data_IF_361845732744
#
_entry.id   IF_361845732744
#
_cell.length_a   1.000
_cell.length_b   1.000
_cell.length_c   1.000
_cell.angle_alpha   90.00
_cell.angle_beta   90.00
_cell.angle_gamma   90.00
#
_symmetry.space_group_name_H-M   'P 1'
#
loop_
_entity.id
_entity.type
_entity.pdbx_description
1 polymer ?
#
# COMPACT_ATOMS: atom_id res chain seq x y z
N UNK A 1 -11.23 -24.09 2.01
CA UNK A 1 -9.91 -24.72 2.65
C UNK A 1 -8.87 -24.18 1.55
N UNK A 2 -7.65 -23.95 1.94
CA UNK A 2 -6.64 -23.91 1.62
C UNK A 2 -5.88 -24.59 1.99
N UNK A 3 -4.42 -25.00 1.02
CA UNK A 3 -3.41 -25.98 0.99
C UNK A 3 -2.52 -25.10 0.88
N UNK A 4 -0.88 -25.19 1.71
CA UNK A 4 0.08 -24.59 1.91
C UNK A 4 1.10 -25.31 1.14
N UNK A 5 2.17 -24.71 0.24
CA UNK A 5 2.63 -25.62 -1.18
C UNK A 5 4.02 -24.48 -0.78
N UNK A 6 5.40 -24.91 0.22
CA UNK A 6 5.98 -24.13 0.71
C UNK A 6 5.56 -22.64 0.89
N UNK A 7 5.81 -21.52 0.53
CA UNK A 7 4.92 -19.71 0.49
C UNK A 7 3.98 -19.76 -0.51
N UNK A 8 3.36 -20.88 -1.03
CA UNK A 8 2.27 -21.08 -2.04
C UNK A 8 1.03 -21.49 -1.01
N UNK A 9 -0.36 -20.62 -1.22
CA UNK A 9 -1.51 -20.39 -1.15
C UNK A 9 -1.77 -20.92 -2.15
N UNK A 10 -2.50 -22.51 -1.76
CA UNK A 10 -3.71 -23.28 -3.26
C UNK A 10 -5.07 -23.41 -2.54
N UNK A 11 -5.94 -22.40 -2.91
CA UNK A 11 -7.43 -22.61 -2.93
C UNK A 11 -7.76 -23.90 -3.52
N UNK A 12 -8.77 -24.39 -2.15
CA UNK A 12 -9.23 -26.26 -2.69
C UNK A 12 -10.10 -25.44 -4.00
N UNK A 13 -10.59 -26.72 -4.86
CA UNK A 13 -11.44 -26.45 -5.96
C UNK A 13 -11.09 -24.77 -6.71
N UNK A 14 -10.49 -24.24 -6.95
CA UNK A 14 -9.71 -23.25 -6.94
C UNK A 14 -10.33 -22.89 -8.80
N UNK A 15 -11.01 -22.17 -9.61
CA UNK A 15 -11.65 -22.36 -11.05
C UNK A 15 -11.18 -20.54 -11.58
N UNK A 16 -10.02 -19.96 -12.12
CA UNK A 16 -10.36 -19.02 -12.53
C UNK A 16 -11.57 -18.68 -13.54
N UNK A 17 -12.16 -17.54 -13.03
CA UNK A 17 -13.40 -17.08 -13.58
C UNK A 17 -13.97 -16.29 -15.12
N UNK A 18 -12.23 -15.97 -15.00
CA UNK A 18 -12.24 -15.29 -16.36
C UNK A 18 -10.85 -15.59 -17.07
N UNK A 19 -11.17 -16.09 -18.14
CA UNK A 19 -9.95 -16.85 -19.08
C UNK A 19 -8.54 -15.59 -19.17
N UNK A 20 -7.44 -15.78 -19.51
CA UNK A 20 -6.48 -14.70 -19.34
C UNK A 20 -6.73 -13.31 -20.48
N UNK A 21 -7.18 -13.40 -21.43
CA UNK A 21 -7.78 -12.39 -22.32
C UNK A 21 -8.98 -11.72 -21.30
N UNK A 22 -10.09 -12.14 -21.42
CA UNK A 22 -10.52 -11.62 -20.27
C UNK A 22 -10.23 -10.96 -18.80
N UNK A 23 -9.45 -11.44 -18.32
CA UNK A 23 -8.48 -10.79 -17.24
C UNK A 23 -7.71 -9.86 -17.98
N UNK A 24 -7.14 -9.36 -18.49
CA UNK A 24 -6.33 -8.29 -19.14
C UNK A 24 -7.08 -7.42 -19.10
N UNK A 25 -8.22 -7.67 -20.05
CA UNK A 25 -9.80 -6.14 -20.13
C UNK A 25 -10.26 -5.94 -18.48
N UNK A 26 -10.01 -6.53 -17.91
CA UNK A 26 -10.56 -6.88 -16.56
C UNK A 26 -9.73 -5.86 -15.87
N UNK A 27 -8.80 -6.12 -15.69
CA UNK A 27 -7.64 -5.27 -15.20
C UNK A 27 -7.49 -4.00 -15.62
N UNK A 28 -7.62 -3.72 -16.65
CA UNK A 28 -8.03 -1.99 -17.40
C UNK A 28 -8.77 -1.91 -17.11
N UNK A 29 -10.36 -1.90 -16.49
CA UNK A 29 -11.34 -1.45 -16.32
C UNK A 29 -11.34 -1.41 -14.63
N UNK A 30 -10.48 -2.41 -13.88
CA UNK A 30 -10.35 -1.90 -12.58
C UNK A 30 -9.58 -1.02 -12.43
N UNK A 31 -8.40 -0.79 -13.03
CA UNK A 31 -7.87 0.58 -13.21
C UNK A 31 -7.99 1.50 -13.59
N UNK A 32 -9.06 1.64 -14.64
CA UNK A 32 -9.88 3.29 -14.84
C UNK A 32 -10.71 3.25 -14.06
N UNK A 33 -11.45 2.63 -13.53
CA UNK A 33 -12.30 2.88 -12.02
C UNK A 33 -11.90 3.19 -10.80
N UNK A 34 -10.73 2.94 -10.45
CA UNK A 34 -10.03 3.43 -9.47
C UNK A 34 -9.53 4.91 -9.58
N UNK A 35 -8.50 5.07 -10.75
CA UNK A 35 -8.35 6.64 -10.76
C UNK A 35 -9.23 7.62 -11.13
N UNK A 36 -10.49 7.21 -11.76
CA UNK A 36 -11.55 8.35 -12.20
C UNK A 36 -12.12 8.88 -10.51
N UNK A 37 -12.57 7.59 -9.60
CA UNK A 37 -13.16 7.70 -8.30
C UNK A 37 -12.06 8.50 -7.49
N UNK A 38 -10.84 8.15 -7.21
CA UNK A 38 -9.75 8.23 -6.10
C UNK A 38 -9.60 9.82 -6.66
N UNK A 39 -9.68 10.54 -7.59
CA UNK A 39 -9.22 11.26 -8.46
C UNK A 39 -10.33 12.65 -7.90
N UNK A 40 -11.19 12.34 -8.55
CA UNK A 40 -12.41 12.83 -8.44
C UNK A 40 -12.85 13.27 -6.78
N UNK A 41 -13.08 12.12 -5.94
CA UNK A 41 -13.42 12.01 -4.70
C UNK A 41 -12.47 12.64 -3.36
N UNK A 42 -11.17 12.33 -4.13
CA UNK A 42 -9.84 13.32 -3.23
C UNK A 42 -9.52 14.31 -3.80
N UNK A 43 -10.30 15.28 -4.88
CA UNK A 43 -9.46 16.51 -5.57
C UNK A 43 -8.05 16.56 -5.88
N UNK A 44 -7.61 14.83 -6.91
CA UNK A 44 -6.16 14.76 -6.90
C UNK A 44 -6.27 14.95 -8.57
N UNK A 45 -4.83 15.61 -9.07
CA UNK A 45 -4.39 15.68 -10.14
C UNK A 45 -3.67 14.49 -10.54
N UNK A 46 -3.59 13.77 -11.80
CA UNK A 46 -2.43 12.60 -11.99
C UNK A 46 -1.45 13.80 -12.54
N UNK A 47 0.07 12.99 -11.96
CA UNK A 47 0.78 13.67 -12.25
C UNK A 47 1.98 13.01 -12.81
N UNK A 48 2.88 12.74 -13.43
CA UNK A 48 4.08 12.00 -13.72
C UNK A 48 5.22 11.56 -12.77
N UNK A 49 5.57 10.31 -12.33
CA UNK A 49 5.92 10.07 -11.59
C UNK A 49 7.73 9.50 -11.48
N UNK A 50 8.62 10.01 -10.88
CA UNK A 50 10.11 8.82 -11.41
C UNK A 50 10.19 7.97 -11.26
N UNK A 51 11.00 7.31 -11.83
CA UNK A 51 10.99 5.89 -11.87
C UNK A 51 12.27 5.62 -11.24
N UNK A 52 12.96 6.33 -11.04
CA UNK A 52 14.48 6.30 -9.96
C UNK A 52 14.72 7.68 -9.57
N UNK A 53 15.16 7.89 -8.73
CA UNK A 53 15.89 9.08 -7.69
C UNK A 53 17.30 8.66 -7.13
N UNK A 54 17.73 9.84 -6.60
CA UNK A 54 19.30 10.44 -6.50
C UNK A 54 19.34 9.70 -4.73
N UNK A 55 19.87 9.27 -4.47
CA UNK A 55 20.07 8.70 -3.14
C UNK A 55 20.44 9.76 -2.14
N UNK A 56 21.36 10.56 -2.41
CA UNK A 56 21.28 11.93 -1.84
C UNK A 56 20.19 12.89 -1.64
N UNK A 57 19.22 13.18 -2.10
CA UNK A 57 18.43 13.22 -1.56
C UNK A 57 17.43 13.53 -0.40
N UNK A 58 17.36 12.10 -0.54
CA UNK A 58 16.77 11.36 0.98
C UNK A 58 15.60 10.92 0.38
N UNK A 59 14.98 11.10 -1.13
CA UNK A 59 13.84 10.63 -1.38
C UNK A 59 13.27 9.45 -1.83
N UNK A 60 14.15 8.05 -1.94
CA UNK A 60 13.78 6.78 -1.83
C UNK A 60 13.22 6.31 -0.47
N UNK A 61 12.24 5.82 -0.79
CA UNK A 61 11.91 4.70 0.82
C UNK A 61 12.57 3.94 1.01
N UNK A 62 12.88 3.88 1.80
CA UNK A 62 14.41 2.98 2.46
C UNK A 62 13.06 1.56 3.53
N UNK A 63 12.02 2.05 3.30
CA UNK A 63 11.04 0.63 3.67
C UNK A 63 11.69 0.80 5.17
N UNK A 64 11.96 -1.30 5.48
CA UNK A 64 12.48 -1.51 7.14
C UNK A 64 14.21 -0.79 7.32
N UNK A 65 14.26 -0.49 5.99
CA UNK A 65 16.47 -0.14 5.73
C UNK A 65 16.92 -1.39 5.97
N UNK A 66 16.69 -2.33 5.42
CA UNK A 66 17.30 -3.32 5.26
C UNK A 66 17.42 -4.26 3.72
N UNK A 67 16.19 -3.63 3.44
CA UNK A 67 16.01 -3.96 1.64
C UNK A 67 16.92 -3.15 0.69
N UNK A 68 17.29 -3.37 -0.04
CA UNK A 68 18.00 -3.02 -1.08
C UNK A 68 17.59 -2.99 -2.50
N UNK A 69 17.45 -1.14 -2.69
CA UNK A 69 17.00 -1.12 -3.90
C UNK A 69 17.92 -1.34 -5.35
N UNK A 70 17.62 -1.45 -6.02
CA UNK A 70 18.04 -1.48 -7.41
C UNK A 70 19.06 -0.20 -8.05
N UNK A 71 19.85 -0.39 -8.03
CA UNK A 71 20.62 0.83 -8.15
C UNK A 71 21.94 0.97 -9.82
N UNK A 72 22.18 1.99 -10.39
CA UNK A 72 22.23 2.35 -11.52
C UNK A 72 23.50 3.58 -11.65
N UNK A 73 24.52 3.78 -12.67
CA UNK A 73 25.06 4.89 -13.17
C UNK A 73 24.32 5.47 -14.42
N UNK A 74 24.28 6.79 -14.14
CA UNK A 74 23.88 7.48 -15.54
C UNK A 74 24.95 8.11 -16.24
N UNK A 75 25.22 7.68 -17.49
CA UNK A 75 26.55 7.78 -18.21
C UNK A 75 26.43 9.40 -18.22
N UNK A 76 25.22 10.57 -18.50
CA UNK A 76 25.36 11.80 -19.03
C UNK A 76 25.97 12.80 -18.16
N UNK A 77 25.25 12.33 -16.93
CA UNK A 77 25.79 13.20 -15.55
C UNK A 77 26.04 12.43 -14.60
N UNK A 78 27.10 11.22 -15.03
CA UNK A 78 27.99 11.09 -14.06
C UNK A 78 27.63 10.92 -12.87
N UNK A 79 26.34 10.37 -12.32
CA UNK A 79 25.47 10.65 -11.01
C UNK A 79 24.80 8.83 -10.73
N UNK A 80 25.02 8.13 -9.70
CA UNK A 80 24.33 6.93 -9.56
C UNK A 80 23.40 7.37 -9.11
N UNK A 81 21.88 6.28 -9.33
CA UNK A 81 20.82 6.51 -9.10
C UNK A 81 20.46 5.35 -8.68
N UNK A 82 18.57 5.12 -8.14
CA UNK A 82 17.85 3.91 -7.16
C UNK A 82 17.30 3.94 -7.88
N UNK A 83 16.64 2.93 -8.44
CA UNK A 83 15.15 2.73 -8.23
C UNK A 83 14.17 2.71 -7.37
N UNK A 84 12.74 3.72 -7.46
CA UNK A 84 12.13 4.55 -6.32
C UNK A 84 11.31 2.88 -5.58
N UNK A 85 11.62 2.52 -4.86
CA UNK A 85 10.68 1.59 -3.92
C UNK A 85 9.26 2.11 -3.43
N UNK A 86 8.70 3.33 -3.36
CA UNK A 86 7.83 3.82 -3.15
C UNK A 86 8.24 5.62 -3.00
N UNK A 87 7.33 6.46 -3.57
CA UNK A 87 7.07 7.55 -3.77
C UNK A 87 6.97 8.14 -2.86
N UNK A 88 6.29 7.88 -1.34
CA UNK A 88 6.15 8.50 0.06
C UNK A 88 6.40 9.96 0.40
N UNK A 89 7.90 9.75 0.09
CA UNK A 89 8.83 11.07 0.26
C UNK A 89 8.51 12.40 -1.08
N UNK A 90 8.62 11.31 -1.72
CA UNK A 90 8.61 12.83 -3.33
C UNK A 90 7.36 13.28 -3.17
N UNK A 91 6.30 12.49 -3.38
CA UNK A 91 4.47 13.68 -3.63
C UNK A 91 4.72 14.25 -2.78
N UNK A 92 5.11 14.20 -1.28
CA UNK A 92 5.10 15.45 -0.31
C UNK A 92 5.86 16.74 -1.10
N UNK A 93 7.13 16.65 -1.71
CA UNK A 93 7.74 17.64 -2.51
C UNK A 93 7.02 18.00 -3.74
N UNK A 94 6.76 17.09 -4.48
CA UNK A 94 5.98 17.73 -5.36
C UNK A 94 5.01 18.73 -5.37
N UNK A 95 4.00 18.06 -4.36
CA UNK A 95 2.96 19.42 -3.79
C UNK A 95 3.65 20.37 -3.80
N UNK A 96 4.41 20.48 -2.94
CA UNK A 96 5.40 21.82 -2.83
C UNK A 96 5.76 22.72 -3.91
N UNK A 97 6.86 21.64 -4.51
CA UNK A 97 7.22 22.53 -5.49
C UNK A 97 6.26 22.83 -7.13
N UNK A 98 4.89 22.12 -6.85
CA UNK A 98 3.79 22.01 -8.25
C UNK A 98 3.25 23.31 -7.67
N UNK A 99 3.37 23.87 -6.67
CA UNK A 99 2.39 25.18 -6.48
C UNK A 99 0.59 24.70 -5.76
N UNK A 100 0.31 23.52 -5.49
CA UNK A 100 -0.60 23.04 -5.43
C UNK A 100 -1.01 23.39 -3.69
N UNK A 101 -2.64 23.90 -3.68
CA UNK A 101 -3.28 24.42 -2.41
C UNK A 101 -3.95 23.23 -1.27
N UNK A 102 -3.94 23.79 0.13
CA UNK A 102 -5.33 22.62 0.81
C UNK A 102 -6.46 22.27 0.52
N UNK A 103 -6.21 21.23 0.91
CA UNK A 103 -7.36 20.31 -0.54
C UNK A 103 -7.63 19.68 -1.83
N UNK A 104 -5.89 20.15 -2.24
CA UNK A 104 -5.50 19.70 -3.48
C UNK A 104 -4.82 19.08 -3.39
N UNK A 105 -4.57 17.54 -4.31
CA UNK A 105 -3.78 16.67 -4.48
C UNK A 105 -2.92 16.02 -5.31
N UNK A 106 -2.62 15.23 -5.56
CA UNK A 106 -1.60 14.41 -6.72
C UNK A 106 -1.93 13.20 -6.51
N UNK A 107 -2.40 12.10 -7.91
CA UNK A 107 -1.83 10.68 -7.85
C UNK A 107 -0.72 10.33 -8.95
N UNK A 108 -0.01 9.34 -8.74
CA UNK A 108 0.38 8.85 -10.03
C UNK A 108 0.76 7.25 -9.99
N UNK A 109 0.74 6.61 -10.68
CA UNK A 109 0.91 5.19 -11.18
C UNK A 109 2.71 4.95 -11.03
N UNK A 110 2.76 4.38 -9.91
CA UNK A 110 4.32 4.07 -9.09
C UNK A 110 4.49 2.94 -9.84
N UNK A 111 5.70 2.34 -10.11
CA UNK A 111 6.09 0.72 -10.70
C UNK A 111 7.75 1.12 -9.12
N UNK A 112 7.95 -0.03 -8.97
CA UNK A 112 8.97 -0.33 -7.65
C UNK A 112 9.27 -1.66 -8.21
N UNK A 113 10.79 -1.56 -7.88
CA UNK A 113 11.41 -3.26 -7.89
C UNK A 113 11.75 -3.74 -6.90
N UNK A 114 10.73 -4.18 -5.71
CA UNK A 114 11.47 -4.87 -4.41
C UNK A 114 12.21 -6.18 -4.50
N UNK A 115 13.61 -5.67 -5.17
CA UNK A 115 14.76 -7.39 -5.19
C UNK A 115 14.57 -8.34 -4.15
N UNK A 116 14.44 -7.92 -3.12
CA UNK A 116 14.48 -8.82 -1.71
C UNK A 116 13.18 -9.17 -1.11
N UNK A 117 12.06 -8.80 -2.20
CA UNK A 117 10.98 -9.51 -1.41
C UNK A 117 11.08 -10.95 -1.54
N UNK A 118 9.80 -11.55 -0.39
CA UNK A 118 9.55 -13.29 -0.46
C UNK A 118 8.17 -13.44 -1.28
N UNK A 119 8.36 -13.96 -2.19
CA UNK A 119 7.57 -14.39 -2.94
C UNK A 119 6.42 -15.50 -2.71
N UNK A 120 5.36 -14.92 -2.76
CA UNK A 120 4.18 -15.86 -2.17
C UNK A 120 3.09 -15.12 -3.40
N UNK A 121 1.66 -16.06 -2.54
CA UNK A 121 -0.11 -15.51 -3.41
C UNK A 121 0.08 -14.06 -3.86
N UNK A 122 1.07 -13.24 -3.15
CA UNK A 122 0.70 -11.30 -2.49
C UNK A 122 1.71 -10.76 -2.75
N UNK A 123 2.88 -11.15 -3.02
CA UNK A 123 3.91 -10.65 -2.85
C UNK A 123 4.63 -10.67 -4.26
N UNK A 124 5.04 -9.85 -4.89
CA UNK A 124 6.14 -10.03 -6.10
C UNK A 124 7.32 -9.01 -5.70
N UNK A 125 8.15 -9.16 -6.70
CA UNK A 125 9.60 -7.93 -7.23
C UNK A 125 8.93 -6.63 -7.44
N UNK A 126 7.34 -6.78 -8.65
CA UNK A 126 7.52 -6.02 -9.32
C UNK A 126 6.12 -5.57 -8.24
N UNK A 127 6.50 -4.23 -7.62
CA UNK A 127 5.06 -3.18 -7.10
C UNK A 127 4.35 -2.45 -7.99
N UNK A 128 3.31 -2.62 -8.20
CA UNK A 128 2.56 -1.03 -8.76
C UNK A 128 1.75 -0.50 -7.82
N UNK A 129 1.30 0.84 -7.26
CA UNK A 129 0.55 1.18 -6.96
C UNK A 129 0.01 2.65 -7.11
N UNK A 130 -1.18 3.09 -7.06
CA UNK A 130 -1.62 4.19 -7.29
C UNK A 130 -1.16 4.97 -6.00
N UNK A 131 -0.16 5.94 -5.86
CA UNK A 131 0.86 6.48 -4.87
C UNK A 131 0.05 7.98 -4.80
N UNK A 132 -0.71 8.47 -3.75
CA UNK A 132 -1.73 9.44 -3.73
C UNK A 132 -0.94 10.38 -2.67
N UNK A 133 -1.29 11.71 -2.55
CA UNK A 133 -0.93 12.87 -1.56
C UNK A 133 -1.80 13.98 -1.27
N UNK A 134 -2.38 14.39 -0.35
CA UNK A 134 -3.33 15.46 -0.75
C UNK A 134 -2.66 16.29 0.62
N UNK A 135 -2.93 17.92 0.39
CA UNK A 135 -2.40 18.76 1.14
C UNK A 135 -4.00 19.10 2.17
N UNK A 136 -3.16 19.28 3.66
CA UNK A 136 -4.35 19.67 4.67
C UNK A 136 -3.80 20.72 5.09
N UNK A 137 -4.48 20.82 6.35
CA UNK A 137 -4.61 22.36 7.20
C UNK A 137 -3.57 21.56 8.26
N UNK A 138 -3.00 22.30 9.34
CA UNK A 138 -2.20 22.15 10.38
C UNK A 138 -3.40 21.16 11.64
N UNK A 139 -4.63 21.77 11.81
CA UNK A 139 -5.06 21.68 12.23
C UNK A 139 -6.38 20.34 11.93
N UNK A 140 -6.07 20.21 10.48
CA UNK A 140 -6.56 19.14 10.05
C UNK A 140 -5.67 17.57 10.14
N UNK A 141 -4.53 17.65 11.16
CA UNK A 141 -3.71 16.79 11.59
C UNK A 141 -4.27 16.10 12.78
N UNK A 142 -5.42 15.12 12.90
CA UNK A 142 -6.67 14.93 13.58
C UNK A 142 -6.78 13.15 12.87
N UNK A 143 -7.04 12.77 14.25
CA UNK A 143 -7.87 11.07 13.47
C UNK A 143 -9.07 11.43 12.83
N UNK A 144 -10.04 12.06 13.35
CA UNK A 144 -11.29 12.06 12.72
C UNK A 144 -11.13 12.66 10.92
N UNK A 145 -9.94 13.21 10.94
CA UNK A 145 -9.17 13.52 9.23
C UNK A 145 -8.95 12.34 8.68
N UNK A 146 -8.04 11.72 9.48
CA UNK A 146 -7.76 10.09 8.72
C UNK A 146 -8.78 9.45 8.67
N UNK A 147 -10.28 8.79 9.79
CA UNK A 147 -10.99 8.36 9.40
C UNK A 147 -11.98 8.56 8.31
N UNK A 148 -12.30 9.89 8.48
CA UNK A 148 -12.82 10.43 7.51
C UNK A 148 -12.28 10.58 5.47
N UNK A 149 -11.38 10.56 5.50
CA UNK A 149 -10.05 10.24 4.22
C UNK A 149 -10.37 8.42 3.74
N UNK A 150 -10.06 7.34 4.51
CA UNK A 150 -10.10 6.36 4.66
C UNK A 150 -11.65 5.77 4.35
N UNK A 151 -12.90 6.53 4.93
CA UNK A 151 -13.99 6.30 4.60
C UNK A 151 -14.27 6.89 3.66
N UNK A 152 -13.66 8.15 2.83
CA UNK A 152 -14.05 8.43 1.30
C UNK A 152 -13.77 7.34 0.44
N UNK A 153 -12.05 6.54 0.75
CA UNK A 153 -11.49 5.22 -0.40
C UNK A 153 -12.58 4.50 -0.30
N UNK A 154 -13.25 4.23 1.19
CA UNK A 154 -13.75 3.08 1.21
C UNK A 154 -15.51 2.72 0.22
N UNK A 155 -15.64 4.13 0.75
CA UNK A 155 -16.86 4.22 -0.64
C UNK A 155 -16.74 4.30 -2.43
N UNK A 156 -15.45 5.06 -2.18
CA UNK A 156 -14.74 4.31 -3.73
C UNK A 156 -14.39 3.00 -4.03
N UNK A 157 -13.83 2.60 -2.90
CA UNK A 157 -13.94 1.30 -3.41
C UNK A 157 -15.25 0.35 -3.34
N UNK A 158 -16.50 0.31 -2.72
CA UNK A 158 -17.66 -0.11 -2.83
C UNK A 158 -18.20 0.20 -4.14
N UNK A 159 -18.05 1.75 -4.72
CA UNK A 159 -18.55 1.69 -6.25
C UNK A 159 -17.76 1.28 -6.82
N UNK A 160 -16.51 1.22 -7.22
CA UNK A 160 -15.70 0.34 -8.24
C UNK A 160 -16.27 -1.50 -7.64
N UNK A 161 -16.32 -2.03 -6.86
CA UNK A 161 -16.62 -3.49 -6.86
C UNK A 161 -18.06 -3.30 -7.67
N UNK A 162 -19.13 -2.20 -6.84
CA UNK A 162 -20.76 -2.31 -7.98
C UNK A 162 -20.29 -2.47 -9.23
N UNK A 163 -19.29 -1.49 -9.82
CA UNK A 163 -19.54 -1.27 -11.39
C UNK A 163 -18.86 -2.43 -12.21
N UNK A 164 -17.96 -3.45 -11.44
CA UNK A 164 -16.51 -4.32 -12.07
C UNK A 164 -18.22 -5.83 -12.05
N UNK A 165 -19.14 -5.57 -10.95
CA UNK A 165 -20.00 -6.43 -10.38
C UNK A 165 -21.28 -6.85 -11.66
N UNK A 166 -21.19 -5.27 -12.05
CA UNK A 166 -22.27 -5.30 -13.73
C UNK A 166 -21.48 -5.75 -14.50
N UNK A 167 -20.24 -5.60 -14.73
CA UNK A 167 -19.55 -6.51 -16.33
C UNK A 167 -19.42 -7.56 -15.89
N UNK A 168 -18.88 -8.31 -15.48
CA UNK A 168 -18.62 -9.44 -14.38
C UNK A 168 -19.29 -10.28 -13.12
N UNK A 169 -20.87 -10.44 -13.36
CA UNK A 169 -21.78 -10.71 -12.67
C UNK A 169 -21.36 -12.37 -12.10
N UNK A 170 -20.46 -13.34 -12.93
CA UNK A 170 -19.93 -13.86 -12.14
C UNK A 170 -18.59 -13.92 -11.10
N UNK A 171 -18.28 -12.84 -11.25
CA UNK A 171 -17.28 -12.27 -9.84
C UNK A 171 -17.99 -12.04 -8.32
N UNK A 172 -17.62 -12.57 -7.30
CA UNK A 172 -18.18 -12.33 -5.93
C UNK A 172 -18.10 -11.14 -5.53
N UNK A 173 -19.61 -10.57 -4.52
CA UNK A 173 -19.19 -9.20 -3.87
C UNK A 173 -18.65 -10.10 -2.49
N UNK A 174 -17.90 -8.78 -1.86
CA UNK A 174 -16.54 -9.05 -0.95
C UNK A 174 -16.84 -8.18 -0.05
N UNK A 175 -16.90 -6.75 -0.12
CA UNK A 175 -17.03 -5.16 0.86
C UNK A 175 -18.18 -5.79 1.53
N UNK A 176 -18.50 -5.59 2.66
CA UNK A 176 -19.30 -5.00 4.01
C UNK A 176 -20.05 -3.72 3.52
N UNK A 177 -21.09 -3.58 4.19
CA UNK A 177 -21.47 -1.94 4.27
C UNK A 177 -20.55 -1.15 4.76
N UNK A 178 -20.04 -1.10 6.42
CA UNK A 178 -19.05 -0.90 7.01
C UNK A 178 -17.63 -1.13 7.41
N UNK A 179 -16.99 -0.14 7.47
CA UNK A 179 -15.50 -0.46 7.49
C UNK A 179 -15.43 -0.40 9.22
N UNK A 180 -14.67 -1.05 9.38
CA UNK A 180 -14.42 -1.37 11.36
C UNK A 180 -12.88 -0.68 11.61
N UNK A 181 -13.17 0.06 12.61
CA UNK A 181 -11.59 0.92 12.86
C UNK A 181 -11.15 -0.11 14.37
N UNK A 182 -10.04 -0.30 14.22
CA UNK A 182 -9.41 -0.51 15.51
C UNK A 182 -7.77 -0.37 15.39
N UNK A 183 -7.01 0.39 16.74
CA UNK A 183 -5.97 0.46 17.21
C UNK A 183 -5.08 -1.08 17.15
N UNK A 184 -4.13 -0.84 16.59
CA UNK A 184 -3.06 -1.61 16.62
C UNK A 184 -2.59 -2.55 17.95
N UNK A 185 -3.12 -1.72 19.22
CA UNK A 185 -2.86 -1.72 20.88
C UNK A 185 -4.04 -2.33 21.20
N UNK A 186 -5.03 -2.04 20.72
CA UNK A 186 -6.52 -2.76 21.43
C UNK A 186 -6.55 -4.10 20.48
N UNK A 187 -6.39 -4.19 19.14
CA UNK A 187 -6.07 -5.52 18.44
C UNK A 187 -5.04 -6.51 18.98
N UNK A 188 -4.04 -6.24 19.95
CA UNK A 188 -3.37 -6.75 20.52
C UNK A 188 -4.11 -7.22 21.75
N UNK A 189 -4.36 -6.44 22.50
CA UNK A 189 -5.52 -6.67 23.59
C UNK A 189 -6.67 -7.65 23.54
N UNK A 190 -6.86 -7.79 22.35
CA UNK A 190 -8.02 -8.62 22.31
C UNK A 190 -7.51 -10.04 21.48
N UNK A 191 -6.28 -10.05 21.18
CA UNK A 191 -5.71 -11.16 20.68
C UNK A 191 -4.35 -11.17 21.13
N UNK A 192 -3.85 -11.35 22.52
CA UNK A 192 -2.61 -11.06 23.11
C UNK A 192 -2.22 -12.51 23.28
N UNK A 193 -2.51 -13.46 22.39
CA UNK A 193 -1.57 -15.01 22.25
C UNK A 193 -1.52 -15.00 20.65
N UNK A 194 -1.54 -14.38 20.05
CA UNK A 194 -1.85 -14.28 18.77
C UNK A 194 -0.49 -13.95 17.47
N UNK A 195 0.25 -13.86 16.92
CA UNK A 195 1.42 -12.89 16.07
C UNK A 195 0.33 -11.99 15.46
N UNK A 196 1.12 -10.67 14.88
CA UNK A 196 0.57 -9.49 14.39
C UNK A 196 -0.74 -9.81 13.25
N UNK A 197 0.32 -10.50 12.07
CA UNK A 197 -0.97 -11.43 10.78
C UNK A 197 -1.84 -12.45 11.24
N UNK A 198 -1.67 -13.38 12.48
CA UNK A 198 -2.84 -14.22 12.85
C UNK A 198 -4.07 -13.26 13.67
N UNK A 199 -3.32 -11.86 14.15
CA UNK A 199 -4.44 -10.93 14.56
C UNK A 199 -4.93 -10.47 13.29
N UNK A 200 -4.35 -9.93 12.42
CA UNK A 200 -5.14 -9.47 11.58
C UNK A 200 -6.09 -10.43 10.64
N UNK A 201 -5.93 -11.48 10.25
CA UNK A 201 -6.44 -12.97 9.94
C UNK A 201 -7.69 -12.98 10.44
N UNK A 202 -7.72 -12.49 12.39
CA UNK A 202 -8.85 -13.13 13.30
C UNK A 202 -9.93 -11.67 12.54
N UNK A 203 -8.96 -10.35 12.95
CA UNK A 203 -10.22 -9.29 12.85
C UNK A 203 -10.81 -9.67 11.22
N UNK A 204 -9.93 -9.40 10.50
CA UNK A 204 -10.63 -9.54 8.88
C UNK A 204 -11.49 -10.42 8.86
N UNK A 205 -11.56 -11.97 9.75
CA UNK A 205 -12.27 -12.78 9.19
C UNK A 205 -13.63 -12.33 9.77
N UNK A 206 -13.39 -11.49 10.86
CA UNK A 206 -15.29 -11.56 11.98
C UNK A 206 -15.95 -9.93 11.57
N UNK A 207 -14.92 -9.22 10.61
CA UNK A 207 -15.11 -7.89 10.31
C UNK A 207 -15.47 -7.18 8.69
N UNK A 208 -14.65 -8.23 7.64
CA UNK A 208 -14.47 -8.48 6.52
C UNK A 208 -13.96 -7.24 5.87
N UNK A 209 -13.54 -5.78 6.38
CA UNK A 209 -13.04 -4.84 6.14
C UNK A 209 -12.61 -4.68 7.52
N UNK A 210 -11.39 -3.91 7.55
CA UNK A 210 -10.47 -3.26 8.94
C UNK A 210 -10.31 -2.01 8.67
N UNK A 211 -9.34 -0.89 9.37
CA UNK A 211 -8.81 0.03 9.00
C UNK A 211 -8.31 -0.18 10.15
N UNK A 212 -6.92 -1.01 10.42
CA UNK A 212 -6.21 -1.26 11.27
C UNK A 212 -4.70 0.54 11.93
N UNK A 213 -5.33 1.27 12.73
CA UNK A 213 -4.47 2.44 12.63
C UNK A 213 -3.20 2.38 14.12
N UNK A 214 -2.43 2.95 13.96
CA UNK A 214 -1.24 3.77 14.87
C UNK A 214 -0.42 2.18 14.93
N UNK A 215 0.38 2.37 13.42
CA UNK A 215 0.73 1.26 12.75
C UNK A 215 2.77 1.56 12.98
N UNK A 216 3.70 1.34 13.58
CA UNK A 216 5.11 1.81 13.63
C UNK A 216 5.31 1.63 15.23
N UNK A 217 5.02 2.15 16.05
CA UNK A 217 5.88 2.34 17.18
C UNK A 217 5.11 0.65 18.44
N UNK A 218 6.16 0.94 18.87
CA UNK A 218 5.99 -0.38 20.47
C UNK A 218 4.97 -0.63 20.79
N UNK A 219 4.10 -2.07 20.68
CA UNK A 219 2.98 -2.07 21.59
C UNK A 219 3.41 -2.47 23.22
N UNK A 220 2.55 -2.51 23.79
CA UNK A 220 2.22 -2.98 25.12
C UNK A 220 3.89 -4.55 25.45
N UNK A 221 3.54 -5.17 24.38
CA UNK A 221 4.48 -6.17 24.37
C UNK A 221 5.59 -6.21 24.35
N UNK A 222 6.12 -4.54 23.66
CA UNK A 222 7.44 -4.46 23.55
C UNK A 222 7.60 -4.17 22.11
N UNK A 223 6.98 -5.22 21.28
CA UNK A 223 6.88 -5.42 19.86
C UNK A 223 6.23 -4.12 19.00
N UNK A 224 6.70 -4.01 17.67
CA UNK A 224 5.67 -3.38 16.92
C UNK A 224 4.30 -4.06 16.33
N UNK A 225 3.25 -3.53 16.10
CA UNK A 225 2.43 -4.55 15.29
C UNK A 225 3.01 -5.14 13.47
N UNK A 226 3.40 -3.95 13.17
CA UNK A 226 4.69 -4.27 11.53
C UNK A 226 5.64 -3.08 11.76
N UNK A 227 6.51 -2.84 10.62
CA UNK A 227 7.34 -2.27 10.42
C UNK A 227 7.05 -0.57 9.65
N UNK A 228 7.56 0.15 10.19
CA UNK A 228 6.79 1.56 9.23
C UNK A 228 8.44 2.59 9.53
N UNK A 229 8.74 3.33 8.09
CA UNK A 229 9.71 3.99 7.98
C UNK A 229 9.13 5.74 9.01
N UNK A 230 10.21 5.94 9.59
CA UNK A 230 10.07 6.89 10.58
C UNK A 230 10.19 8.30 10.05
N UNK A 231 9.83 8.44 8.54
CA UNK A 231 9.73 9.70 8.14
C UNK A 231 8.81 10.43 6.98
N UNK A 232 8.01 9.87 6.58
CA UNK A 232 6.86 10.23 5.95
C UNK A 232 5.69 9.78 6.84
N UNK A 233 4.90 8.59 7.50
CA UNK A 233 4.39 8.86 8.19
C UNK A 233 3.81 9.17 9.60
N UNK A 234 3.40 9.59 10.40
CA UNK A 234 3.36 9.64 11.62
C UNK A 234 1.96 8.87 12.18
N UNK A 235 2.87 7.70 13.12
CA UNK A 235 2.38 6.49 13.73
C UNK A 235 1.50 6.89 14.42
N UNK A 236 1.37 7.65 15.19
CA UNK A 236 0.12 7.87 15.43
C UNK A 236 -1.49 7.93 14.95
N UNK A 237 -1.06 8.40 13.78
CA UNK A 237 -2.06 9.07 12.41
C UNK A 237 -2.14 8.10 11.03
N UNK A 238 -1.84 6.86 11.57
CA UNK A 238 -1.11 6.04 10.16
C UNK A 238 -2.70 5.25 10.40
N UNK A 239 -2.25 4.22 9.12
CA UNK A 239 -3.07 2.86 9.63
C UNK A 239 -3.34 2.03 8.03
N UNK A 240 -3.51 0.57 7.90
CA UNK A 240 -3.96 -0.21 6.98
C UNK A 240 -4.73 -0.36 6.82
N UNK A 241 -5.41 -0.27 5.57
CA UNK A 241 -6.08 -1.07 5.02
C UNK A 241 -6.81 -2.95 4.64
N UNK A 242 -7.44 -3.19 5.47
CA UNK A 242 -7.43 -4.81 4.97
C UNK A 242 -8.27 -5.26 4.91
N UNK A 243 -8.94 -6.14 3.47
CA UNK A 243 -10.17 -6.93 3.32
C UNK A 243 -9.74 -8.41 3.59
N UNK A 244 -11.02 -9.58 4.14
CA UNK A 244 -10.89 -10.67 4.12
C UNK A 244 -10.88 -10.90 2.62
N UNK A 245 -9.74 -11.67 2.17
CA UNK A 245 -9.92 -12.47 0.94
C UNK A 245 -10.69 -13.61 1.08
N UNK A 246 -11.77 -14.31 0.49
CA UNK A 246 -12.48 -15.36 0.77
C UNK A 246 -12.01 -16.92 0.11
N UNK A 247 -11.19 -16.06 -1.18
CA UNK A 247 -10.57 -17.06 -1.72
C UNK A 247 -9.11 -17.44 -1.68
N UNK A 248 -8.21 -16.93 -0.87
CA UNK A 248 -7.37 -17.36 0.02
C UNK A 248 -7.32 -17.42 1.81
N UNK A 249 -8.83 -17.51 1.94
CA UNK A 249 -8.96 -17.10 3.53
C UNK A 249 -8.17 -16.58 4.39
N UNK A 250 -7.46 -15.30 4.06
CA UNK A 250 -7.01 -14.62 4.84
C UNK A 250 -6.86 -12.82 4.87
N UNK A 251 -6.37 -12.42 5.27
CA UNK A 251 -6.37 -11.20 5.86
C UNK A 251 -4.99 -10.56 4.32
N UNK A 252 -5.98 -9.56 3.76
CA UNK A 252 -5.21 -8.92 2.40
C UNK A 252 -5.16 -7.76 2.98
N UNK A 253 -4.26 -7.09 2.93
CA UNK A 253 -4.06 -5.91 2.97
C UNK A 253 -3.69 -4.62 1.31
N UNK A 254 -5.03 -3.91 1.52
CA UNK A 254 -4.73 -3.19 -0.30
C UNK A 254 -4.30 -1.81 0.18
N UNK A 255 -3.88 -1.20 1.21
CA UNK A 255 -3.64 0.07 0.90
C UNK A 255 -2.97 0.30 2.48
N UNK A 256 -2.12 0.80 2.21
CA UNK A 256 -1.44 1.67 3.35
C UNK A 256 -1.56 3.00 3.07
N UNK A 257 -1.93 4.42 4.15
CA UNK A 257 -2.00 5.52 4.68
C UNK A 257 -1.58 6.11 5.65
N UNK A 258 -1.37 7.27 5.85
CA UNK A 258 -1.56 8.19 7.24
C UNK A 258 -1.30 9.52 6.84
N UNK A 259 -1.39 10.03 7.85
CA UNK A 259 -0.86 11.93 8.04
C UNK A 259 0.20 11.84 8.26
N UNK A 260 1.05 12.66 7.43
CA UNK A 260 2.35 13.06 7.23
C UNK A 260 3.05 13.16 8.49
N UNK A 261 4.90 13.15 9.17
CA UNK A 261 5.20 13.46 9.78
C UNK A 261 4.94 15.08 9.82
N UNK A 262 4.88 15.49 10.73
CA UNK A 262 5.25 17.01 10.72
C UNK A 262 7.00 17.06 11.58
N UNK A 263 7.17 18.78 11.94
CA UNK A 263 8.54 18.48 12.45
C UNK A 263 8.97 18.12 13.89
N UNK A 264 7.72 17.91 14.89
CA UNK A 264 7.55 17.26 15.99
C UNK A 264 7.85 15.69 15.96
N UNK A 265 6.78 15.12 15.14
CA UNK A 265 6.70 13.05 15.23
C UNK A 265 7.61 13.08 14.46
N UNK A 266 8.07 13.78 13.41
CA UNK A 266 9.95 12.84 12.95
C UNK A 266 10.51 12.79 13.98
N UNK A 267 10.72 14.38 14.22
CA UNK A 267 12.33 14.02 15.22
C UNK A 267 12.11 12.79 16.30
N UNK A 268 10.95 12.68 16.65
CA UNK A 268 10.17 11.85 17.70
C UNK A 268 10.95 10.59 17.10
N UNK A 269 10.12 10.25 16.16
CA UNK A 269 10.20 9.08 15.21
C UNK A 269 11.88 8.66 15.13
N UNK A 270 12.82 9.59 14.11
CA UNK A 270 13.97 9.22 14.12
C UNK A 270 14.48 8.83 15.15
N UNK A 271 14.66 9.33 16.04
CA UNK A 271 15.41 9.06 17.50
C UNK A 271 14.95 7.84 17.91
N UNK A 272 13.49 7.13 17.83
CA UNK A 272 13.17 5.83 18.61
C UNK A 272 13.44 5.16 17.49
N UNK A 273 13.45 5.33 15.86
CA UNK A 273 14.16 4.21 15.41
C UNK A 273 15.94 4.11 14.87
N UNK A 274 16.72 5.56 15.58
CA UNK A 274 18.02 5.52 15.72
C UNK A 274 18.48 5.90 14.33
N UNK A 275 17.57 6.73 13.94
CA UNK A 275 17.81 6.69 12.15
C UNK A 275 17.85 8.78 12.60
N UNK A 276 18.70 9.18 13.65
CA UNK A 276 19.08 10.79 13.57
C UNK A 276 19.57 11.05 12.42
N UNK A 277 20.68 10.32 11.74
CA UNK A 277 21.54 10.59 10.69
C UNK A 277 20.47 11.59 9.51
N UNK A 278 19.42 10.45 9.20
CA UNK A 278 18.45 11.30 8.41
C UNK A 278 18.58 12.82 7.94
N UNK A 279 18.27 13.38 9.77
CA UNK A 279 18.36 14.56 9.58
C UNK A 279 18.60 15.69 8.76
N UNK A 280 19.76 15.05 8.74
CA UNK A 280 20.92 15.90 7.22
C UNK A 280 20.53 15.73 5.96
N UNK A 281 19.90 15.18 5.33
CA UNK A 281 19.66 14.96 3.67
C UNK A 281 18.02 15.95 3.99
N UNK A 282 17.84 16.32 2.76
CA UNK A 282 17.36 17.57 2.17
C UNK A 282 16.08 17.54 2.48
N UNK A 283 15.39 16.38 2.10
CA UNK A 283 13.84 16.10 2.51
C UNK A 283 13.62 16.51 3.69
N UNK A 284 14.43 15.89 4.75
CA UNK A 284 14.26 15.73 6.37
C UNK A 284 14.60 17.36 7.28
N UNK A 285 15.30 18.24 6.60
CA UNK A 285 15.36 19.40 6.73
C UNK A 285 14.32 20.38 6.18
N UNK A 286 14.21 20.01 5.55
CA UNK A 286 12.52 20.74 4.32
C UNK A 286 11.68 20.37 5.64
N UNK A 287 11.25 19.45 5.81
CA UNK A 287 10.28 19.36 7.23
C UNK A 287 10.61 19.47 8.34
N UNK A 288 11.60 19.43 9.23
CA UNK A 288 12.13 19.99 10.61
C UNK A 288 12.29 21.83 9.99
N UNK A 289 12.17 22.12 9.22
CA UNK A 289 11.91 23.80 9.02
C UNK A 289 10.42 24.50 8.95
N UNK A 290 10.00 23.34 8.74
CA UNK A 290 8.14 23.91 8.10
C UNK A 290 8.33 24.66 7.00
N UNK A 291 8.83 23.93 5.79
CA UNK A 291 9.16 24.88 4.33
C UNK A 291 8.05 23.77 3.60
N UNK A 292 7.76 22.25 4.16
CA UNK A 292 6.95 21.57 3.04
C UNK A 292 5.49 21.61 3.78
N UNK A 293 4.23 21.16 3.04
CA UNK A 293 3.17 21.22 3.27
C UNK A 293 3.09 20.35 4.08
N UNK A 294 1.25 20.50 5.08
CA UNK A 294 1.24 19.26 6.00
C UNK A 294 0.07 18.16 5.23
N UNK A 295 0.26 17.47 5.07
CA UNK A 295 -0.46 16.17 3.93
C UNK A 295 -0.96 14.98 4.27
N UNK A 296 -1.99 14.45 4.20
CA UNK A 296 -2.36 12.91 3.92
C UNK A 296 -2.42 12.04 2.70
N UNK A 297 -1.49 10.93 2.82
CA UNK A 297 -1.34 10.26 1.53
C UNK A 297 -1.42 8.78 2.04
N UNK A 298 -1.21 7.95 0.87
CA UNK A 298 -0.99 6.49 1.45
C UNK A 298 -0.68 5.68 -0.70
N UNK A 299 -0.58 4.62 0.02
CA UNK A 299 -0.29 3.66 -1.72
C UNK A 299 -1.39 3.08 -1.27
N UNK A 300 -2.13 2.32 -2.75
CA UNK A 300 -3.07 1.72 -3.25
C UNK A 300 -2.27 0.43 -4.42
N UNK A 301 -2.38 -0.70 -3.65
CA UNK A 301 -1.60 -1.67 -4.62
C UNK A 301 -2.65 -1.99 -5.65
N UNK A 302 -1.97 -1.78 -6.82
CA UNK A 302 -3.19 -1.93 -7.86
C UNK A 302 -3.15 -3.43 -8.32
N UNK A 303 -2.46 -3.88 -8.58
CA UNK A 303 -2.21 -5.28 -8.64
C UNK A 303 -2.73 -6.05 -7.64
N UNK A 304 -2.82 -5.87 -6.34
CA UNK A 304 -3.41 -6.39 -5.36
C UNK A 304 -5.01 -6.27 -5.33
N UNK A 305 -4.89 -4.83 -5.40
CA UNK A 305 -6.68 -4.67 -5.62
C UNK A 305 -7.07 -5.41 -6.92
N UNK A 306 -6.88 -5.68 -8.16
CA UNK A 306 -6.89 -6.22 -9.20
C UNK A 306 -7.25 -7.59 -8.72
N UNK A 307 -6.35 -8.19 -8.28
CA UNK A 307 -6.57 -9.90 -7.77
C UNK A 307 -7.51 -10.12 -7.06
N UNK A 308 -7.90 -8.93 -5.56
CA UNK A 308 -8.98 -9.04 -5.00
C UNK A 308 -10.39 -8.85 -5.78
N UNK A 309 -10.59 -7.92 -6.67
CA UNK A 309 -11.77 -7.72 -7.39
C UNK A 309 -11.81 -9.10 -8.30
N UNK A 310 -10.93 -9.22 -9.06
CA UNK A 310 -11.29 -10.32 -9.89
C UNK A 310 -11.23 -11.73 -9.63
N UNK A 311 -11.39 -12.17 -7.83
CA UNK A 311 -11.30 -13.31 -6.93
C UNK A 311 -10.62 -14.09 -7.82
N UNK A 312 -8.77 -13.65 -8.03
CA UNK A 312 -7.61 -13.87 -8.34
C UNK A 312 -6.79 -14.56 -7.27
N UNK A 313 -6.43 -15.87 -7.21
CA UNK A 313 -5.71 -16.61 -6.22
C UNK A 313 -4.24 -15.90 -6.35
N UNK A 314 -3.49 -15.69 -7.17
CA UNK A 314 -2.45 -15.60 -6.92
C UNK A 314 -2.11 -14.24 -7.63
N UNK A 315 -0.85 -13.13 -7.23
CA UNK A 315 -0.96 -11.62 -8.11
C UNK A 315 -0.54 -11.37 -9.38
N UNK A 316 0.12 -12.73 -9.65
CA UNK A 316 0.88 -13.09 -11.24
C UNK A 316 -0.26 -13.31 -11.63
N UNK A 317 -1.73 -13.86 -11.62
CA UNK A 317 -2.39 -13.67 -12.48
C UNK A 317 -3.11 -12.73 -13.01
N UNK A 318 -2.93 -11.06 -12.52
CA UNK A 318 -2.87 -10.21 -13.03
C UNK A 318 -1.65 -8.92 -12.94
N UNK A 319 -0.68 -9.62 -13.09
CA UNK A 319 0.30 -9.13 -13.13
C UNK A 319 1.76 -9.70 -13.53
N UNK A 320 2.25 -8.89 -14.92
CA UNK A 320 3.27 -10.27 -15.32
C UNK A 320 4.72 -9.72 -14.48
N UNK A 321 5.28 -11.22 -13.69
CA UNK A 321 6.48 -10.50 -13.20
C UNK A 321 7.27 -11.96 -13.23
N UNK A 322 8.41 -11.94 -12.69
CA UNK A 322 9.01 -13.27 -12.66
C UNK A 322 8.73 -14.36 -11.23
N UNK A 323 8.73 -15.33 -11.54
CA UNK A 323 8.48 -16.49 -10.52
C UNK A 323 9.58 -17.52 -10.90
N UNK A 324 9.55 -18.17 -9.23
CA UNK A 324 10.07 -19.63 -9.25
C UNK A 324 10.11 -21.02 -10.07
N UNK A 325 10.05 -21.28 -11.50
CA UNK A 325 9.79 -22.46 -12.11
C UNK A 325 9.18 -23.28 -11.26
N UNK A 326 9.23 -23.99 -10.03
CA UNK A 326 8.85 -24.65 -9.04
C UNK A 326 7.32 -24.19 -8.58
N UNK A 327 7.13 -22.89 -8.67
CA UNK A 327 5.89 -21.93 -8.12
C UNK A 327 4.85 -22.14 -9.64
N UNK A 328 5.39 -22.09 -11.13
CA UNK A 328 4.96 -21.63 -11.91
C UNK A 328 4.25 -22.84 -12.40
N UNK A 329 4.69 -24.02 -11.97
CA UNK A 329 4.73 -25.71 -12.19
C UNK A 329 3.59 -26.06 -11.42
N UNK A 330 3.87 -25.36 -10.14
CA UNK A 330 2.35 -25.51 -9.26
C UNK A 330 1.54 -24.99 -8.99
N UNK A 331 1.02 -23.70 -10.04
CA UNK A 331 0.35 -22.68 -9.93
C UNK A 331 -0.42 -23.35 -11.26
N UNK A 332 0.00 -23.89 -12.83
CA UNK A 332 -0.61 -24.27 -13.62
C UNK A 332 -1.53 -25.74 -12.96
N UNK A 333 -0.99 -26.45 -12.33
CA UNK A 333 -1.31 -27.86 -12.29
C UNK A 333 -2.71 -27.56 -11.39
N UNK A 334 -2.84 -26.12 -10.67
CA UNK A 334 -4.05 -25.93 -9.87
C UNK A 334 -4.97 -25.19 -10.36
N UNK A 335 -4.58 -24.78 -11.98
CA UNK A 335 -5.14 -23.91 -12.58
C UNK A 335 -5.36 -22.50 -12.36
N UNK A 336 -4.34 -21.94 -11.82
CA UNK A 336 -3.88 -20.26 -11.44
C UNK A 336 -2.92 -20.17 -12.61
N UNK A 337 -3.35 -19.45 -13.68
CA UNK A 337 -2.33 -19.18 -14.95
C UNK A 337 -1.73 -17.12 -14.92
N UNK A 338 -0.28 -17.63 -14.53
CA UNK A 338 0.38 -16.62 -14.34
C UNK A 338 0.93 -15.95 -15.50
N UNK A 339 0.49 -14.46 -15.58
CA UNK A 339 0.46 -13.63 -16.86
C UNK A 339 2.27 -13.47 -17.51
#
# INVERSE_FOLDING_TARGET
>A
MVRFDDNLAIPTDYQSKLDVRETEIAIKLVKDQVEAQIADTLNLTRVSAPLYVRPETGLNDNLNGVERPVSFDIKDIGAHVEVVQSLAKWKRMALARYGFQPGEGIYTDMNAIRRDEVLDNLHSVYVDQWDWELIITREQRILDTLQQVVLELYRCLHRIENHILRYYPMLNRKLPADLFFITSQDLEDQYPGLTAKQREDEICRAKRAVFIMQIGDKLKSGQSHDGRAPDYDDWRLNGDLLFWNPTLERAFEISSMGIRVDEISMREQLVKSGCIDRMNLDFHRMILNGELPYTIGGGIGQSRLCMFYLDKAHIGEVQSSVWPDSMISTCQQNGIVLL
#
